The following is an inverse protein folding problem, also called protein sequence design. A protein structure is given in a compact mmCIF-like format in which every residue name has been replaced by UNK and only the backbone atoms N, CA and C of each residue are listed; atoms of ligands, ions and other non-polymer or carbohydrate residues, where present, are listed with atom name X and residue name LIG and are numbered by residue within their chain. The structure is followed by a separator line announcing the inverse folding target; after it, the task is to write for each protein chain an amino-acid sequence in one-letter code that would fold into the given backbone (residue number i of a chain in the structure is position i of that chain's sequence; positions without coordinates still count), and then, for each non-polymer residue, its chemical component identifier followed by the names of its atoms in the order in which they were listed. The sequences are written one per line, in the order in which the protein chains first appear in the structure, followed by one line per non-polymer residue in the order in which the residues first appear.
data_IF_825518829642
#
_entry.id   IF_825518829642
#
_cell.length_a   1.000
_cell.length_b   1.000
_cell.length_c   1.000
_cell.angle_alpha   90.00
_cell.angle_beta   90.00
_cell.angle_gamma   90.00
#
_symmetry.space_group_name_H-M   'P 1'
#
loop_
_entity.id
_entity.type
_entity.pdbx_description
1 polymer ?
#
# COMPACT_ATOMS: atom_id res chain seq x y z
N UNK A 1 -10.61 -4.64 11.12
CA UNK A 1 -9.66 -5.32 10.13
C UNK A 1 -10.40 -6.77 10.19
N UNK A 2 -11.03 -6.96 9.39
CA UNK A 2 -12.30 -8.08 9.18
C UNK A 2 -11.41 -8.93 8.48
N UNK A 3 -10.89 -10.06 9.02
CA UNK A 3 -10.82 -11.06 7.91
C UNK A 3 -11.03 -12.20 7.75
N UNK A 4 -10.84 -12.61 6.20
CA UNK A 4 -11.92 -13.43 5.00
C UNK A 4 -11.98 -14.37 5.58
N UNK A 5 -12.85 -14.82 6.57
CA UNK A 5 -13.06 -16.20 6.84
C UNK A 5 -13.60 -17.28 6.27
N UNK A 6 -13.81 -16.65 4.93
CA UNK A 6 -14.81 -17.82 3.80
C UNK A 6 -13.84 -18.51 3.37
N UNK A 7 -12.16 -18.14 2.77
CA UNK A 7 -11.37 -18.55 1.45
C UNK A 7 -10.19 -19.30 2.36
N UNK A 8 -10.11 -18.89 3.43
CA UNK A 8 -8.76 -19.34 4.81
C UNK A 8 -9.60 -21.16 4.70
N UNK A 9 -10.88 -21.43 5.14
CA UNK A 9 -11.26 -22.76 5.59
C UNK A 9 -10.95 -23.58 4.37
N UNK A 10 -11.37 -23.47 3.06
CA UNK A 10 -11.02 -23.89 2.13
C UNK A 10 -9.47 -24.55 1.85
N UNK A 11 -8.69 -23.58 2.16
CA UNK A 11 -6.81 -23.90 2.87
C UNK A 11 -6.65 -24.82 3.57
N UNK A 12 -7.37 -24.84 4.66
CA UNK A 12 -6.96 -25.46 5.78
C UNK A 12 -7.64 -26.92 6.07
N UNK A 13 -8.96 -26.66 5.11
CA UNK A 13 -9.71 -28.09 4.83
C UNK A 13 -8.68 -29.57 4.76
N UNK A 14 -7.72 -29.83 4.12
CA UNK A 14 -7.13 -31.01 4.17
C UNK A 14 -6.45 -31.03 5.12
N UNK A 15 -5.95 -30.48 5.87
CA UNK A 15 -5.34 -30.34 7.74
C UNK A 15 -5.84 -30.85 8.06
N UNK A 16 -7.35 -30.03 8.35
CA UNK A 16 -8.75 -30.23 9.48
C UNK A 16 -8.93 -31.87 9.18
N UNK A 17 -9.23 -32.49 7.73
CA UNK A 17 -9.50 -33.64 7.51
C UNK A 17 -8.70 -34.81 8.23
N UNK A 18 -7.18 -34.30 7.69
CA UNK A 18 -5.95 -35.26 8.37
C UNK A 18 -6.01 -35.21 10.24
N UNK A 19 -6.19 -34.16 11.07
CA UNK A 19 -6.25 -34.15 11.85
C UNK A 19 -6.98 -35.27 12.16
N UNK A 20 -8.73 -34.69 12.46
CA UNK A 20 -10.03 -35.45 12.01
C UNK A 20 -9.47 -37.00 12.34
N UNK A 21 -9.39 -37.52 11.05
CA UNK A 21 -9.06 -38.77 10.69
C UNK A 21 -7.87 -39.32 11.83
N UNK A 22 -6.73 -38.77 12.09
CA UNK A 22 -6.15 -39.07 13.41
C UNK A 22 -6.67 -39.45 14.81
N UNK A 23 -7.45 -38.55 14.83
CA UNK A 23 -8.32 -38.73 16.43
C UNK A 23 -9.54 -39.86 15.89
N UNK A 24 -10.19 -39.53 15.11
CA UNK A 24 -10.83 -41.42 14.82
C UNK A 24 -10.15 -42.46 14.58
N UNK A 25 -8.96 -42.31 14.70
CA UNK A 25 -8.14 -44.13 14.37
C UNK A 25 -7.56 -44.30 16.04
N UNK A 26 -7.48 -43.02 16.78
CA UNK A 26 -7.32 -43.14 18.37
C UNK A 26 -8.58 -43.61 18.88
N UNK A 27 -9.46 -42.53 18.60
CA UNK A 27 -10.69 -43.59 19.36
C UNK A 27 -10.90 -44.85 18.89
N UNK A 28 -10.96 -45.51 17.82
CA UNK A 28 -10.84 -46.55 17.30
C UNK A 28 -9.99 -47.61 18.51
N UNK A 29 -8.65 -47.03 17.86
CA UNK A 29 -7.85 -47.76 18.94
C UNK A 29 -7.71 -48.04 19.47
N UNK A 30 -7.44 -47.03 21.19
CA UNK A 30 -8.15 -47.31 22.78
C UNK A 30 -9.79 -47.81 23.05
N UNK A 31 -10.71 -47.57 22.41
CA UNK A 31 -12.13 -48.48 22.42
C UNK A 31 -12.75 -49.24 21.77
N UNK A 32 -11.94 -49.52 20.44
CA UNK A 32 -12.08 -50.83 19.55
C UNK A 32 -12.53 -52.16 19.88
N UNK A 33 -11.16 -52.27 21.10
CA UNK A 33 -11.76 -53.77 21.79
C UNK A 33 -12.50 -54.13 22.29
N UNK A 34 -13.49 -52.91 23.27
CA UNK A 34 -14.54 -52.78 24.08
C UNK A 34 -15.66 -53.21 22.89
N UNK A 35 -15.77 -52.56 21.96
CA UNK A 35 -17.27 -52.44 20.99
C UNK A 35 -17.30 -53.82 20.47
N UNK A 36 -16.35 -54.66 20.35
CA UNK A 36 -16.34 -55.89 19.47
C UNK A 36 -16.08 -56.84 20.33
N UNK A 37 -16.19 -56.43 21.65
CA UNK A 37 -16.31 -57.90 22.56
C UNK A 37 -17.21 -59.16 22.18
N UNK A 38 -16.67 -59.85 21.72
CA UNK A 38 -17.65 -61.54 21.79
C UNK A 38 -18.13 -61.39 20.44
N UNK A 39 -17.73 -60.97 19.56
CA UNK A 39 -17.97 -61.23 18.05
C UNK A 39 -16.51 -61.63 17.21
N UNK A 40 -16.49 -62.80 16.87
CA UNK A 40 -15.36 -63.34 16.18
C UNK A 40 -14.91 -63.30 14.34
N UNK A 41 -15.80 -62.41 14.32
CA UNK A 41 -16.05 -61.76 12.68
C UNK A 41 -14.59 -61.50 11.95
N UNK A 42 -14.26 -61.62 11.33
CA UNK A 42 -13.06 -60.84 10.40
C UNK A 42 -13.01 -58.94 10.35
N UNK A 43 -14.17 -58.56 10.69
CA UNK A 43 -13.71 -57.19 10.94
C UNK A 43 -13.47 -57.14 12.19
N UNK A 44 -14.21 -57.79 13.24
CA UNK A 44 -13.89 -57.71 14.97
C UNK A 44 -12.67 -57.87 15.04
N UNK A 45 -11.82 -59.02 14.41
CA UNK A 45 -10.76 -59.54 14.30
C UNK A 45 -9.72 -58.05 13.83
N UNK A 46 -9.64 -57.75 12.94
CA UNK A 46 -9.00 -56.66 12.51
C UNK A 46 -9.17 -55.37 13.12
N UNK A 47 -9.87 -54.75 13.61
CA UNK A 47 -10.37 -54.15 14.85
C UNK A 47 -9.38 -54.20 15.59
N UNK A 48 -9.42 -55.57 16.50
CA UNK A 48 -8.60 -55.54 17.39
C UNK A 48 -7.03 -56.00 17.27
N UNK A 49 -6.67 -55.90 15.78
CA UNK A 49 -5.16 -56.63 15.44
C UNK A 49 -4.75 -54.89 15.06
N UNK A 50 -5.42 -53.55 15.16
CA UNK A 50 -5.37 -52.30 14.67
C UNK A 50 -3.81 -51.68 15.19
N UNK A 51 -2.70 -51.10 14.44
CA UNK A 51 -2.03 -51.15 15.00
C UNK A 51 -2.15 -49.12 14.77
N UNK A 52 -2.75 -49.21 15.59
CA UNK A 52 -3.57 -47.69 15.49
C UNK A 52 -2.15 -46.30 15.92
N UNK A 53 -0.95 -46.61 17.00
CA UNK A 53 -0.37 -46.11 17.14
C UNK A 53 0.29 -45.91 16.01
N UNK A 54 0.82 -46.80 14.96
CA UNK A 54 1.53 -46.76 13.44
C UNK A 54 1.00 -45.45 12.64
N UNK A 55 -0.60 -46.08 12.41
CA UNK A 55 -1.30 -45.05 11.52
C UNK A 55 -1.49 -44.15 12.23
N UNK A 56 -1.79 -43.62 13.77
CA UNK A 56 -1.68 -42.23 14.16
C UNK A 56 -0.21 -41.36 13.83
N UNK A 57 0.83 -42.17 14.44
CA UNK A 57 1.94 -41.38 13.61
C UNK A 57 2.08 -41.19 12.44
N UNK A 58 1.66 -41.91 11.19
CA UNK A 58 1.59 -41.45 9.74
C UNK A 58 0.72 -40.30 9.52
N UNK A 59 -0.41 -40.36 10.01
CA UNK A 59 -1.91 -39.32 10.06
C UNK A 59 -1.10 -38.15 10.58
N UNK A 60 -0.16 -38.15 11.67
CA UNK A 60 0.41 -36.56 12.07
C UNK A 60 1.35 -36.39 11.00
N UNK A 61 2.20 -37.31 10.65
CA UNK A 61 3.62 -36.90 9.57
C UNK A 61 2.89 -36.31 8.31
N UNK A 62 1.40 -36.85 7.73
CA UNK A 62 0.45 -36.35 6.97
C UNK A 62 0.06 -34.79 7.51
N UNK A 63 -0.12 -34.77 8.46
CA UNK A 63 -0.97 -33.53 8.57
C UNK A 63 0.04 -32.64 8.52
N UNK A 64 1.12 -32.65 9.10
CA UNK A 64 2.77 -31.87 9.50
C UNK A 64 2.95 -31.31 7.51
N UNK A 65 2.58 -32.37 7.12
CA UNK A 65 3.09 -32.20 5.13
C UNK A 65 2.01 -31.36 4.47
N UNK A 66 0.96 -31.59 5.30
CA UNK A 66 0.13 -30.67 4.38
C UNK A 66 0.25 -29.35 4.99
N UNK A 67 0.26 -29.08 6.15
CA UNK A 67 0.26 -28.22 7.46
C UNK A 67 1.65 -27.19 6.14
N UNK A 68 2.42 -27.50 6.44
CA UNK A 68 3.68 -26.90 5.05
C UNK A 68 3.73 -26.56 4.06
N UNK A 69 2.54 -27.22 3.29
CA UNK A 69 2.35 -26.92 2.17
C UNK A 69 1.02 -25.64 1.84
N UNK A 70 0.06 -25.61 3.48
CA UNK A 70 -0.64 -24.79 3.13
C UNK A 70 0.76 -23.22 3.76
N UNK A 71 1.06 -23.18 4.33
CA UNK A 71 1.87 -22.12 4.58
C UNK A 71 2.70 -21.71 3.48
N UNK A 72 3.18 -22.61 2.73
CA UNK A 72 4.16 -22.45 1.65
C UNK A 72 3.41 -21.89 0.41
N UNK A 73 2.04 -22.16 0.09
CA UNK A 73 1.11 -21.38 -0.74
C UNK A 73 0.58 -19.94 -0.26
N UNK A 74 0.36 -19.69 1.21
CA UNK A 74 0.02 -18.48 1.61
C UNK A 74 1.24 -17.43 1.84
N UNK A 75 2.69 -18.20 1.86
CA UNK A 75 3.69 -17.56 1.77
C UNK A 75 3.98 -16.85 0.17
N UNK A 76 4.04 -17.84 -0.63
CA UNK A 76 3.76 -17.36 -2.59
C UNK A 76 2.78 -16.77 -2.78
N UNK A 77 1.60 -16.52 -1.99
CA UNK A 77 0.50 -15.42 -2.69
C UNK A 77 0.85 -13.97 -1.74
N UNK A 78 1.31 -13.89 -0.46
CA UNK A 78 2.16 -13.04 0.22
C UNK A 78 3.06 -12.11 -0.56
N UNK A 79 4.00 -13.01 -1.08
CA UNK A 79 5.40 -12.46 -1.85
C UNK A 79 4.88 -11.42 -3.12
N UNK A 80 3.94 -13.27 -3.82
CA UNK A 80 3.62 -12.37 -5.31
C UNK A 80 2.75 -11.01 -5.02
N UNK A 81 1.50 -10.93 -4.11
CA UNK A 81 1.03 -9.79 -3.74
C UNK A 81 2.12 -8.30 -3.51
N UNK A 82 3.04 -8.91 -2.54
CA UNK A 82 4.18 -7.74 -2.15
C UNK A 82 5.36 -7.38 -3.63
N UNK A 83 5.13 -8.22 -4.41
CA UNK A 83 6.37 -8.14 -5.18
C UNK A 83 5.92 -7.36 -6.63
N UNK A 84 4.58 -7.43 -6.61
CA UNK A 84 3.83 -6.42 -7.87
C UNK A 84 3.50 -5.23 -7.05
N UNK A 85 3.11 -5.18 -5.77
CA UNK A 85 2.79 -3.42 -4.87
C UNK A 85 4.44 -3.24 -5.27
N UNK A 86 5.55 -3.78 -5.15
CA UNK A 86 6.98 -2.87 -5.09
C UNK A 86 7.29 -2.66 -6.48
N UNK A 87 6.39 -3.44 -7.95
CA UNK A 87 6.80 -2.75 -9.34
C UNK A 87 5.96 -1.62 -9.69
N UNK A 88 4.28 -1.80 -8.73
CA UNK A 88 3.75 -0.43 -9.01
C UNK A 88 4.19 1.05 -8.40
N UNK A 89 5.43 0.65 -6.82
CA UNK A 89 5.25 1.90 -6.35
C UNK A 89 6.51 1.82 -7.03
N UNK A 90 7.43 1.16 -7.86
CA UNK A 90 8.49 1.70 -8.40
C UNK A 90 8.03 2.79 -9.76
N UNK A 91 6.93 2.14 -10.62
CA UNK A 91 6.71 2.96 -11.45
C UNK A 91 5.90 3.93 -10.99
N UNK A 92 5.51 4.76 -9.93
CA UNK A 92 5.04 5.83 -9.25
C UNK A 92 5.70 6.54 -8.47
N UNK A 93 6.91 6.02 -8.62
CA UNK A 93 7.81 6.29 -7.47
C UNK A 93 8.34 7.95 -7.75
N UNK A 94 8.50 8.39 -9.38
CA UNK A 94 8.65 9.63 -9.61
C UNK A 94 7.83 10.86 -9.29
N UNK A 95 6.50 9.98 -9.58
CA UNK A 95 5.37 11.21 -9.03
C UNK A 95 5.00 11.11 -7.70
N UNK A 96 5.45 10.64 -6.76
CA UNK A 96 5.81 10.54 -5.16
C UNK A 96 6.62 11.65 -5.02
N UNK A 97 7.55 11.68 -5.36
CA UNK A 97 8.93 12.25 -5.76
C UNK A 97 8.92 14.29 -6.03
N UNK A 98 8.08 14.09 -7.01
CA UNK A 98 7.63 15.80 -7.49
C UNK A 98 6.59 15.98 -6.21
N UNK A 99 5.49 15.41 -5.69
CA UNK A 99 5.02 15.69 -4.60
C UNK A 99 5.85 16.17 -3.44
N UNK A 100 6.88 15.53 -3.19
CA UNK A 100 7.35 15.47 -2.17
C UNK A 100 8.51 16.65 -2.00
N UNK A 101 9.00 16.88 -3.27
CA UNK A 101 9.69 17.90 -3.98
C UNK A 101 8.70 19.60 -3.47
N UNK A 102 7.59 19.08 -4.10
CA UNK A 102 6.38 20.31 -3.95
C UNK A 102 6.65 20.50 -2.57
N UNK A 103 6.22 19.42 -1.64
CA UNK A 103 5.79 20.24 -0.38
C UNK A 103 7.23 20.57 0.33
N UNK A 104 8.24 20.37 -0.07
CA UNK A 104 9.65 20.94 0.02
C UNK A 104 9.57 21.78 -0.26
N UNK A 105 9.27 22.52 -1.26
CA UNK A 105 9.64 23.73 -1.89
C UNK A 105 8.88 24.56 -0.81
N UNK A 106 7.26 24.42 -0.93
CA UNK A 106 6.27 25.16 -0.15
C UNK A 106 6.77 25.21 1.37
N UNK A 107 6.99 24.45 2.19
CA UNK A 107 7.93 24.37 3.63
C UNK A 107 8.84 25.68 3.58
N UNK A 108 9.58 25.25 2.46
CA UNK A 108 11.20 26.28 2.81
C UNK A 108 10.72 27.73 2.37
N UNK A 109 9.61 27.78 1.27
CA UNK A 109 9.14 29.06 0.86
C UNK A 109 8.16 29.53 2.12
N UNK A 110 7.55 29.05 2.97
CA UNK A 110 6.84 29.39 4.14
C UNK A 110 7.66 29.89 5.36
N UNK A 111 8.90 29.24 5.33
CA UNK A 111 9.95 29.10 6.25
C UNK A 111 10.53 30.33 5.85
N UNK A 112 10.57 30.70 4.85
CA UNK A 112 11.32 32.13 4.18
C UNK A 112 10.37 33.73 4.27
N UNK A 113 9.06 33.42 4.22
CA UNK A 113 8.15 33.81 4.58
C UNK A 113 8.55 34.68 5.98
N UNK A 114 7.69 33.14 6.72
CA UNK A 114 7.76 33.61 8.21
C UNK A 114 9.31 34.40 8.56
N UNK A 115 10.54 34.27 8.16
CA UNK A 115 11.15 34.63 8.54
C UNK A 115 11.38 35.90 8.14
N UNK A 116 11.38 36.41 6.90
CA UNK A 116 11.29 37.97 6.60
C UNK A 116 10.45 38.66 7.07
N UNK A 117 8.78 38.12 7.58
CA UNK A 117 8.15 38.80 8.63
C UNK A 117 8.37 38.99 9.82
N UNK A 118 9.05 38.06 10.48
CA UNK A 118 9.74 37.96 11.50
C UNK A 118 10.47 39.34 11.89
N UNK A 119 11.94 39.30 10.88
CA UNK A 119 12.52 40.19 10.56
C UNK A 119 11.78 41.97 10.38
N UNK A 120 10.94 42.00 9.55
CA UNK A 120 10.14 43.26 9.14
C UNK A 120 9.27 43.61 10.41
N UNK A 121 8.94 42.79 11.71
CA UNK A 121 8.34 43.57 13.12
C UNK A 121 9.55 43.76 13.82
N UNK A 122 11.19 43.35 13.57
CA UNK A 122 12.36 43.34 14.39
C UNK A 122 12.93 44.48 13.56
N UNK A 123 12.96 45.11 12.41
CA UNK A 123 13.81 46.04 11.54
C UNK A 123 13.05 46.89 10.93
N UNK A 124 13.13 47.62 11.28
CA UNK A 124 11.76 49.64 10.51
C UNK A 124 12.87 49.88 9.40
N UNK A 125 13.51 49.37 8.72
CA UNK A 125 14.12 49.53 7.58
C UNK A 125 13.67 49.29 5.88
N UNK A 126 13.87 50.39 5.41
CA UNK A 126 13.33 50.47 3.72
C UNK A 126 13.97 48.94 3.06
N UNK A 127 12.70 48.59 2.21
CA UNK A 127 12.64 47.59 1.38
C UNK A 127 13.55 47.41 -0.18
N UNK A 128 13.72 48.30 -0.60
CA UNK A 128 14.47 48.39 -1.76
C UNK A 128 15.67 47.63 -2.05
N UNK A 129 16.17 46.96 -1.17
CA UNK A 129 17.52 46.17 -1.59
C UNK A 129 17.18 44.31 -1.14
N UNK A 130 16.23 43.85 -1.19
CA UNK A 130 16.19 42.29 -1.54
C UNK A 130 15.06 41.98 -2.30
N UNK A 131 14.10 43.29 -3.36
CA UNK A 131 13.46 43.38 -4.15
C UNK A 131 13.99 41.96 -5.61
N UNK A 132 15.09 42.42 -5.65
CA UNK A 132 16.04 41.30 -6.84
C UNK A 132 16.19 40.10 -6.53
N UNK A 133 16.24 39.71 -5.42
CA UNK A 133 16.56 38.33 -5.13
C UNK A 133 15.77 37.29 -4.80
N UNK A 134 14.14 37.70 -4.93
CA UNK A 134 13.76 36.85 -4.70
C UNK A 134 13.18 36.01 -6.21
N UNK A 135 14.09 35.36 -6.18
CA UNK A 135 13.96 34.39 -7.78
C UNK A 135 12.36 33.81 -7.23
N UNK A 136 11.44 34.13 -7.75
CA UNK A 136 9.98 33.74 -7.44
C UNK A 136 9.47 32.67 -7.82
N UNK A 137 9.58 31.79 -6.25
CA UNK A 137 8.99 30.08 -5.91
C UNK A 137 8.56 29.86 -6.91
N UNK A 138 7.35 30.14 -7.71
CA UNK A 138 6.55 30.01 -8.61
C UNK A 138 7.56 29.87 -10.10
N UNK A 139 8.31 30.91 -10.18
CA UNK A 139 9.16 30.61 -11.50
C UNK A 139 10.17 29.40 -11.38
N UNK A 140 10.36 28.66 -10.21
CA UNK A 140 11.15 27.56 -10.10
C UNK A 140 10.65 26.40 -10.19
N UNK A 141 9.35 26.25 -9.92
CA UNK A 141 8.13 25.69 -9.48
C UNK A 141 7.46 25.08 -11.03
N UNK A 142 7.36 26.29 -11.75
CA UNK A 142 6.95 26.28 -13.29
C UNK A 142 7.95 25.38 -13.84
N UNK A 143 9.24 25.96 -13.61
CA UNK A 143 10.29 25.23 -14.39
C UNK A 143 10.81 23.80 -14.48
N UNK A 144 10.48 23.35 -13.00
CA UNK A 144 10.80 22.07 -12.79
C UNK A 144 9.02 21.01 -13.40
N UNK A 145 7.87 21.83 -13.26
CA UNK A 145 6.69 21.37 -14.07
C UNK A 145 6.88 21.20 -15.58
N UNK A 146 7.39 21.91 -16.05
CA UNK A 146 7.61 21.53 -17.59
C UNK A 146 8.64 20.73 -17.74
N UNK A 147 9.75 19.98 -17.24
CA UNK A 147 10.54 19.88 -17.85
C UNK A 147 9.64 17.88 -17.39
N UNK A 148 8.80 18.02 -16.13
CA UNK A 148 8.32 16.61 -16.65
C UNK A 148 6.67 16.28 -17.13
N UNK A 149 6.39 17.74 -17.90
CA UNK A 149 5.34 17.18 -18.90
C UNK A 149 5.52 17.06 -20.46
N UNK A 150 6.95 17.28 -20.79
CA UNK A 150 7.32 16.77 -21.50
C UNK A 150 7.95 15.28 -21.67
N UNK A 151 7.32 14.41 -20.73
CA UNK A 151 7.65 12.69 -20.48
C UNK A 151 6.31 12.37 -20.84
N UNK A 152 6.86 11.37 -22.33
CA UNK A 152 5.67 10.62 -22.79
C UNK A 152 5.43 10.06 -22.04
N UNK A 153 5.82 8.90 -21.15
CA UNK A 153 5.48 8.06 -20.72
C UNK A 153 4.20 8.31 -19.10
N UNK A 154 4.15 9.15 -19.05
CA UNK A 154 3.36 9.97 -18.02
C UNK A 154 2.03 9.13 -18.11
N UNK A 155 1.37 8.99 -17.45
CA UNK A 155 -0.10 8.35 -17.32
C UNK A 155 -1.07 9.64 -17.58
N UNK A 156 -1.76 9.36 -18.41
CA UNK A 156 -2.87 10.47 -18.67
C UNK A 156 -3.48 11.23 -17.93
N UNK A 157 -3.79 10.52 -16.63
CA UNK A 157 -4.36 10.80 -15.63
C UNK A 157 -3.49 11.72 -14.62
N UNK A 158 -2.32 11.51 -14.41
CA UNK A 158 -1.26 12.03 -13.91
C UNK A 158 -0.81 13.56 -14.61
N UNK A 159 -0.91 13.50 -16.14
CA UNK A 159 -0.28 14.82 -16.70
C UNK A 159 -1.73 15.60 -16.45
N UNK A 160 -2.93 15.14 -16.69
CA UNK A 160 -4.07 16.25 -16.75
C UNK A 160 -3.72 17.16 -15.15
N UNK A 161 -3.46 16.30 -14.31
CA UNK A 161 -3.30 16.98 -12.80
C UNK A 161 -1.94 18.25 -12.68
N UNK A 162 -1.22 17.58 -13.10
CA UNK A 162 -0.05 18.35 -13.50
C UNK A 162 -0.34 19.74 -14.63
N UNK A 163 -0.98 19.75 -15.31
CA UNK A 163 -1.62 20.47 -16.05
C UNK A 163 -2.07 21.62 -15.54
N UNK A 164 -3.46 21.25 -14.46
CA UNK A 164 -4.21 22.04 -13.63
C UNK A 164 -3.12 22.69 -12.64
N UNK A 165 -2.17 22.02 -11.84
CA UNK A 165 -1.47 22.83 -10.99
C UNK A 165 -0.62 23.59 -11.67
N UNK A 166 -0.33 23.62 -13.55
CA UNK A 166 0.90 24.32 -13.69
C UNK A 166 -0.17 25.67 -13.92
N UNK A 167 -1.54 25.58 -14.49
CA UNK A 167 -2.10 26.45 -15.32
C UNK A 167 -2.42 27.56 -13.83
N UNK A 168 -2.54 26.60 -12.71
CA UNK A 168 -3.06 27.27 -11.34
C UNK A 168 -2.03 28.09 -10.75
N UNK A 169 -0.30 27.53 -11.15
CA UNK A 169 0.85 28.54 -10.83
C UNK A 169 0.70 29.93 -11.20
N UNK A 170 0.97 29.44 -12.83
CA UNK A 170 0.92 30.73 -13.48
C UNK A 170 -0.42 31.93 -13.81
N UNK A 171 -1.71 31.12 -13.16
CA UNK A 171 -2.79 32.40 -12.92
C UNK A 171 -2.08 33.13 -11.67
N UNK A 172 -1.55 32.28 -10.55
CA UNK A 172 -1.00 32.97 -9.49
C UNK A 172 0.03 33.94 -9.75
N UNK A 173 0.62 34.11 -10.42
CA UNK A 173 2.21 34.62 -11.30
C UNK A 173 1.30 36.08 -12.01
N UNK A 174 0.52 35.48 -12.59
CA UNK A 174 0.13 36.67 -12.91
C UNK A 174 -0.70 37.63 -11.69
N UNK A 175 -1.54 36.92 -11.38
CA UNK A 175 -2.22 37.93 -10.04
C UNK A 175 -1.51 38.68 -9.49
N UNK A 176 -0.15 38.07 -8.82
CA UNK A 176 1.02 38.72 -8.19
C UNK A 176 1.51 39.85 -9.29
N UNK A 177 1.54 39.63 -10.35
CA UNK A 177 2.30 40.47 -11.03
C UNK A 177 1.50 41.75 -11.55
N UNK A 178 0.10 41.60 -11.42
CA UNK A 178 -1.31 42.23 -11.69
C UNK A 178 -1.01 43.43 -10.29
N UNK A 179 -0.47 43.67 -9.78
CA UNK A 179 -0.29 44.45 -8.24
C UNK A 179 -1.96 44.31 -7.27
N UNK A 180 -2.44 42.90 -7.54
CA UNK A 180 -3.31 42.29 -6.46
C UNK A 180 -2.63 42.32 -5.22
N UNK A 181 -2.62 43.18 -4.46
CA UNK A 181 -1.88 42.55 -3.05
C UNK A 181 -2.66 41.21 -2.36
N UNK A 182 -2.19 40.36 -3.14
CA UNK A 182 -2.90 38.83 -2.68
C UNK A 182 -1.70 38.28 -1.37
N UNK A 183 -1.84 37.89 -0.12
CA UNK A 183 -0.96 37.49 0.71
C UNK A 183 -0.36 36.05 0.37
N UNK A 184 1.00 36.37 0.23
CA UNK A 184 1.70 35.53 -0.26
C UNK A 184 1.26 33.94 0.47
N UNK A 185 0.70 33.74 1.45
CA UNK A 185 0.08 33.25 2.59
C UNK A 185 -1.25 32.13 1.56
N UNK A 186 -1.83 33.13 1.02
CA UNK A 186 -2.99 32.54 0.31
C UNK A 186 -2.44 32.31 -0.79
N UNK A 187 -1.19 32.04 -1.42
CA UNK A 187 -1.04 31.19 -3.20
C UNK A 187 -0.38 30.07 -2.29
N UNK A 188 0.32 30.06 -1.02
CA UNK A 188 0.59 28.92 -0.80
C UNK A 188 -0.46 28.05 -0.29
N UNK A 189 -1.38 28.64 0.15
CA UNK A 189 -2.50 27.67 0.72
C UNK A 189 -3.31 27.40 -0.72
N UNK A 190 -3.25 27.56 -1.51
CA UNK A 190 -3.99 27.38 -2.79
C UNK A 190 -3.62 26.32 -3.42
N UNK A 191 -1.75 26.21 -3.38
CA UNK A 191 -1.14 25.63 -4.08
C UNK A 191 -0.82 24.47 -3.27
N UNK A 192 -0.55 24.41 -2.03
CA UNK A 192 -0.59 23.21 -0.95
C UNK A 192 -1.91 22.00 -1.23
N UNK A 193 -3.07 22.91 -1.09
CA UNK A 193 -4.73 22.30 -1.62
C UNK A 193 -4.61 21.22 -2.77
N UNK A 194 -4.02 22.24 -3.94
CA UNK A 194 -4.05 21.60 -5.11
C UNK A 194 -2.64 19.94 -5.52
N UNK A 195 -1.83 20.52 -4.41
CA UNK A 195 -0.70 19.44 -4.37
C UNK A 195 -1.44 18.41 -3.35
N UNK A 196 -2.29 18.83 -2.29
CA UNK A 196 -3.57 17.34 -2.08
C UNK A 196 -4.18 16.71 -2.94
N UNK A 197 -5.07 17.37 -3.94
CA UNK A 197 -5.52 16.63 -4.78
C UNK A 197 -5.07 15.98 -5.66
N UNK A 198 -3.61 16.11 -6.22
CA UNK A 198 -2.95 15.66 -7.31
C UNK A 198 -2.27 14.29 -6.38
N UNK A 199 -1.79 14.22 -5.12
CA UNK A 199 -1.54 12.99 -4.31
C UNK A 199 -2.69 12.46 -4.44
N UNK A 200 -4.03 12.56 -3.96
CA UNK A 200 -5.16 11.72 -3.75
C UNK A 200 -5.47 11.10 -5.38
N UNK A 201 -5.04 11.91 -6.33
CA UNK A 201 -5.14 11.28 -7.82
C UNK A 201 -4.24 10.46 -8.35
N UNK A 202 -2.85 10.30 -7.35
CA UNK A 202 -1.80 9.40 -7.69
C UNK A 202 -1.93 8.42 -6.84
N UNK A 203 -3.25 8.24 -5.48
CA UNK A 203 -3.24 7.22 -4.84
C UNK A 203 -4.49 6.06 -5.48
N UNK A 204 -5.27 7.12 -5.84
CA UNK A 204 -6.54 6.11 -7.12
C UNK A 204 -5.94 5.60 -8.26
N UNK A 205 -4.66 6.23 -9.00
CA UNK A 205 -4.19 5.45 -9.92
C UNK A 205 -3.42 4.25 -9.53
N UNK A 206 -2.60 4.50 -8.43
CA UNK A 206 -1.90 2.98 -8.21
C UNK A 206 -3.05 2.03 -7.61
N UNK A 207 -4.11 2.19 -6.50
CA UNK A 207 -4.81 1.07 -7.05
C UNK A 207 -5.70 0.57 -7.49
N UNK A 208 -6.30 1.64 -8.87
CA UNK A 208 -6.18 1.10 -10.51
C UNK A 208 -5.39 0.20 -10.53
N UNK A 209 -4.15 0.59 -10.17
CA UNK A 209 -2.87 -0.50 -11.30
C UNK A 209 -2.70 -1.58 -10.57
N UNK A 210 -2.87 -1.92 -9.15
CA UNK A 210 -3.33 -2.70 -8.44
C UNK A 210 -4.54 -3.72 -8.73
N UNK A 211 -5.67 -2.92 -8.98
CA UNK A 211 -7.21 -3.92 -9.45
C UNK A 211 -6.49 -4.39 -10.26
N UNK A 212 -6.46 -3.73 -11.70
CA UNK A 212 -6.24 -4.06 -12.94
C UNK A 212 -4.81 -5.31 -12.85
N UNK A 213 -3.55 -5.37 -12.19
CA UNK A 213 -3.23 -5.95 -12.15
C UNK A 213 -3.45 -7.57 -11.42
N UNK A 214 -4.31 -6.89 -10.34
CA UNK A 214 -5.02 -8.48 -9.42
C UNK A 214 -6.45 -8.34 -9.23
N UNK A 215 -7.32 -8.77 -10.75
CA UNK A 215 -8.82 -8.70 -10.63
C UNK A 215 -9.32 -9.48 -9.23
N UNK A 216 -8.63 -10.71 -9.24
CA UNK A 216 -8.71 -11.21 -7.31
C UNK A 216 -8.27 -11.05 -6.34
N UNK A 217 -8.13 -9.72 -6.21
CA UNK A 217 -8.67 -9.29 -4.87
C UNK A 217 -9.76 -8.13 -4.57
#
# INVERSE_FOLDING_TARGET
MKWPIGDDLKIWWPVVSVLLAAVFVIVSGIWGADFVVGNADAFSNAVRSLQWETMTAGLFGLAGGCLVLVATRQQIQHVKRHAIEQVVDQELSPYFQIEADIRYLLEDFKNIVDATQTWQETVDYDWNLYGSKRVSFIIILNKRMYKMFHDESMPLVIRKEIELLRMLIISLQDKKNNLLDIAENEIVSEILLAVGDFHEVILKHRQRLIRVRFPEL
#
